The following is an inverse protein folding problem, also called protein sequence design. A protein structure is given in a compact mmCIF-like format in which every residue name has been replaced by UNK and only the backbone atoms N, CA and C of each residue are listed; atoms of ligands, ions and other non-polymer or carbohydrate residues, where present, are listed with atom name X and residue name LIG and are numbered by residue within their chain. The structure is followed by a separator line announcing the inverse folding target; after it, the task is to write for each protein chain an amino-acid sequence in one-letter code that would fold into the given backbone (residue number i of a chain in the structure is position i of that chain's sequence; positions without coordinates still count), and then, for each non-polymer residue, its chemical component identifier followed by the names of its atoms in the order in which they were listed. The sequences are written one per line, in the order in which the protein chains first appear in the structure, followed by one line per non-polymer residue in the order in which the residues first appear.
data_IF_904481979558
#
_entry.id   IF_904481979558
#
_cell.length_a   1.000
_cell.length_b   1.000
_cell.length_c   1.000
_cell.angle_alpha   90.00
_cell.angle_beta   90.00
_cell.angle_gamma   90.00
#
_symmetry.space_group_name_H-M   'P 1'
#
loop_
_entity.id
_entity.type
_entity.pdbx_description
1 polymer ?
#
# COMPACT_ATOMS: atom_id res chain seq x y z
N UNK A 1 3.86 -4.30 -12.61
CA UNK A 1 3.53 -4.03 -13.87
C UNK A 1 4.00 -2.41 -13.73
N UNK A 2 5.20 -1.96 -13.78
CA UNK A 2 5.49 -0.24 -14.29
C UNK A 2 4.76 0.26 -15.57
N UNK A 3 3.66 1.41 -15.31
CA UNK A 3 3.66 1.97 -16.39
C UNK A 3 4.53 2.60 -17.16
N UNK A 4 4.60 2.10 -18.66
CA UNK A 4 5.83 2.67 -19.58
C UNK A 4 5.44 3.92 -19.81
N UNK A 5 6.69 4.92 -19.10
CA UNK A 5 7.09 6.01 -19.87
C UNK A 5 6.28 6.79 -20.41
N UNK A 6 5.48 7.29 -19.28
CA UNK A 6 4.83 8.38 -19.46
C UNK A 6 4.94 9.98 -19.52
N UNK A 7 6.49 10.28 -20.37
CA UNK A 7 7.04 11.70 -20.22
C UNK A 7 5.80 12.47 -20.59
N UNK A 8 6.10 13.41 -19.47
CA UNK A 8 5.12 14.45 -19.60
C UNK A 8 6.32 15.50 -21.12
N UNK A 9 5.09 16.27 -21.83
CA UNK A 9 5.85 17.30 -22.51
C UNK A 9 5.46 18.35 -22.53
N UNK A 10 5.40 19.60 -23.32
CA UNK A 10 5.41 20.83 -23.27
C UNK A 10 3.76 20.78 -23.53
N UNK A 11 2.49 19.74 -24.48
CA UNK A 11 1.51 19.65 -24.57
C UNK A 11 0.94 19.67 -22.87
N UNK A 12 1.15 19.21 -22.09
CA UNK A 12 0.64 19.12 -20.73
C UNK A 12 0.69 20.63 -20.37
N UNK A 13 0.47 21.42 -20.80
CA UNK A 13 0.86 23.05 -20.32
C UNK A 13 -0.51 23.40 -20.65
N UNK A 14 -1.59 23.75 -19.53
CA UNK A 14 -2.98 24.21 -19.75
C UNK A 14 -3.03 25.67 -19.62
N UNK A 15 -2.13 26.64 -19.65
CA UNK A 15 -1.34 28.06 -19.94
C UNK A 15 -1.33 28.64 -18.71
N UNK A 16 -1.45 27.58 -17.41
CA UNK A 16 -0.91 28.30 -15.98
C UNK A 16 -0.10 27.06 -15.37
N UNK A 17 0.15 26.56 -15.80
CA UNK A 17 0.75 25.29 -15.08
C UNK A 17 1.37 23.89 -16.26
N UNK A 18 1.92 23.23 -15.71
CA UNK A 18 2.16 21.70 -16.83
C UNK A 18 0.86 20.62 -15.48
N UNK A 19 -0.17 20.18 -16.07
CA UNK A 19 -0.94 19.38 -15.94
C UNK A 19 -0.96 17.88 -16.25
N UNK A 20 -0.90 16.98 -14.62
CA UNK A 20 -0.93 15.56 -15.09
C UNK A 20 -2.54 15.22 -15.25
N UNK A 21 -2.38 14.83 -16.60
CA UNK A 21 -4.17 14.26 -16.84
C UNK A 21 -4.52 13.05 -16.37
N UNK A 22 -3.81 12.03 -15.45
CA UNK A 22 -4.28 11.36 -14.70
C UNK A 22 -4.57 11.68 -13.21
N UNK A 23 -4.21 13.27 -12.86
CA UNK A 23 -4.93 13.39 -11.41
C UNK A 23 -5.52 15.08 -11.26
N UNK A 24 -5.34 15.84 -12.61
CA UNK A 24 -5.41 16.68 -12.42
C UNK A 24 -4.70 17.98 -11.56
N UNK A 25 -3.55 17.03 -11.19
CA UNK A 25 -2.71 17.87 -10.25
C UNK A 25 -1.58 19.05 -11.41
N UNK A 26 -1.86 19.97 -10.78
CA UNK A 26 -1.26 21.13 -11.45
C UNK A 26 0.74 21.22 -10.80
N UNK A 27 1.76 21.34 -11.98
CA UNK A 27 3.12 21.61 -11.62
C UNK A 27 3.67 22.54 -12.06
N UNK A 28 4.09 23.51 -11.71
CA UNK A 28 5.04 24.52 -12.18
C UNK A 28 6.04 24.41 -13.14
N UNK A 29 6.50 23.22 -12.91
CA UNK A 29 7.88 22.63 -13.92
C UNK A 29 7.61 21.34 -14.64
N UNK A 30 8.08 21.14 -15.95
CA UNK A 30 7.97 19.88 -16.85
C UNK A 30 8.35 18.71 -15.54
N UNK A 31 9.71 18.91 -15.26
CA UNK A 31 10.69 18.25 -14.54
C UNK A 31 9.75 17.65 -13.12
N UNK A 32 9.03 18.77 -12.62
CA UNK A 32 8.27 18.26 -11.60
C UNK A 32 7.16 17.23 -11.69
N UNK A 33 6.89 17.38 -13.13
CA UNK A 33 5.43 16.44 -13.97
C UNK A 33 6.23 15.00 -13.70
N UNK A 34 7.43 15.13 -14.87
CA UNK A 34 7.82 13.72 -14.85
C UNK A 34 8.55 13.28 -14.14
N UNK A 35 8.97 14.00 -12.94
CA UNK A 35 9.13 13.07 -11.73
C UNK A 35 7.98 12.68 -10.99
N UNK A 36 6.47 13.16 -10.77
CA UNK A 36 5.76 12.80 -10.43
C UNK A 36 4.38 11.24 -11.18
N UNK A 37 5.56 11.43 -12.59
CA UNK A 37 4.57 10.35 -13.42
C UNK A 37 5.65 8.96 -12.76
N UNK A 38 7.08 9.49 -12.61
CA UNK A 38 8.18 8.64 -12.29
C UNK A 38 8.04 8.05 -11.04
N UNK A 39 7.30 8.86 -9.62
CA UNK A 39 7.47 8.42 -8.37
C UNK A 39 6.43 7.59 -8.06
N UNK A 40 5.67 6.88 -9.15
CA UNK A 40 4.73 5.51 -9.00
C UNK A 40 3.77 6.20 -7.76
N UNK A 41 3.20 8.01 -8.36
CA UNK A 41 2.10 8.28 -7.63
C UNK A 41 0.78 7.80 -8.46
N UNK A 42 0.77 7.62 -9.12
CA UNK A 42 -0.27 6.57 -10.12
C UNK A 42 -0.29 5.03 -9.91
N UNK A 43 1.41 4.68 -9.02
CA UNK A 43 1.01 3.33 -9.16
C UNK A 43 0.07 2.38 -8.04
N UNK A 44 -1.08 1.65 -8.30
CA UNK A 44 -2.07 1.12 -7.81
C UNK A 44 -1.31 0.67 -6.86
N UNK A 45 -2.01 1.23 -5.52
CA UNK A 45 -2.34 0.12 -4.19
C UNK A 45 -2.08 -1.29 -4.90
N UNK A 46 -1.10 -1.95 -4.74
CA UNK A 46 -1.42 -3.64 -4.82
C UNK A 46 -2.02 -4.25 -3.41
N UNK A 47 -1.83 -3.65 -2.42
CA UNK A 47 -2.63 -3.81 -1.28
C UNK A 47 -3.06 -3.29 -0.40
N UNK A 48 -4.42 -3.29 -0.17
CA UNK A 48 -5.30 -3.01 0.66
C UNK A 48 -5.55 -3.96 2.41
N UNK A 49 -5.76 -2.88 2.68
CA UNK A 49 -6.43 -3.83 4.48
C UNK A 49 -7.95 -4.15 4.45
N UNK A 50 -7.91 -5.52 4.68
CA UNK A 50 -9.03 -6.20 4.13
C UNK A 50 -10.48 -5.55 5.56
N UNK A 51 -9.42 -4.72 6.50
CA UNK A 51 -10.55 -4.54 7.60
C UNK A 51 -10.81 -3.15 7.22
N UNK A 52 -12.35 -3.61 7.27
CA UNK A 52 -13.33 -2.26 6.53
C UNK A 52 -13.30 -1.22 7.68
N UNK A 53 -12.81 -0.98 8.72
CA UNK A 53 -12.26 0.27 9.85
C UNK A 53 -11.27 0.84 9.26
N UNK A 54 -10.25 0.34 8.34
CA UNK A 54 -8.96 0.40 7.98
C UNK A 54 -8.74 0.68 6.63
N UNK A 55 -8.96 2.14 6.04
CA UNK A 55 -8.82 2.49 4.86
C UNK A 55 -7.23 2.58 4.17
N UNK A 56 -6.18 2.01 4.82
CA UNK A 56 -5.29 1.97 4.44
C UNK A 56 -4.78 1.25 2.97
N UNK A 57 -4.09 2.07 2.58
CA UNK A 57 -3.94 1.27 1.24
C UNK A 57 -1.75 1.74 1.05
N UNK A 58 -1.46 -0.10 0.56
CA UNK A 58 -0.02 -0.29 0.15
C UNK A 58 0.64 0.16 -1.08
N UNK A 59 1.55 0.41 -1.47
CA UNK A 59 2.27 -0.06 -2.28
C UNK A 59 3.23 -1.02 -2.36
N UNK A 60 3.58 -1.40 -1.18
CA UNK A 60 4.83 -2.61 -1.16
C UNK A 60 3.78 -3.24 -0.26
N UNK A 61 4.36 -4.44 -0.47
CA UNK A 61 4.27 -5.78 0.91
C UNK A 61 5.06 -5.28 1.95
N UNK A 62 6.31 -5.32 2.31
CA UNK A 62 6.93 -4.84 3.50
C UNK A 62 6.02 -3.46 4.24
N UNK A 63 5.22 -2.56 3.31
CA UNK A 63 4.55 -1.73 3.96
C UNK A 63 3.17 -2.13 4.57
N UNK A 64 2.48 -2.96 4.04
CA UNK A 64 1.59 -4.03 4.37
C UNK A 64 1.75 -5.30 5.44
N UNK A 65 2.70 -5.43 5.47
CA UNK A 65 2.93 -6.80 6.40
C UNK A 65 3.34 -5.82 8.02
N UNK A 66 4.46 -4.75 7.56
CA UNK A 66 4.55 -4.13 8.94
C UNK A 66 2.94 -3.47 9.43
N UNK A 67 2.28 -3.00 8.93
CA UNK A 67 0.92 -2.71 9.18
C UNK A 67 -0.11 -3.92 9.83
N UNK A 68 -0.18 -4.81 9.31
CA UNK A 68 -0.61 -5.71 10.05
C UNK A 68 0.35 -6.22 11.15
N UNK A 69 1.30 -6.24 11.32
CA UNK A 69 2.35 -6.82 12.56
C UNK A 69 2.03 -5.58 13.55
N UNK A 70 1.80 -4.61 13.27
CA UNK A 70 1.91 -3.18 14.00
C UNK A 70 0.80 -2.86 14.63
N UNK A 71 -0.52 -3.75 14.79
CA UNK A 71 -1.81 -4.05 15.58
C UNK A 71 -2.69 -2.59 15.25
N UNK A 72 -2.18 -2.02 14.14
CA UNK A 72 -2.58 -0.42 14.40
C UNK A 72 -3.99 -0.31 13.33
N UNK A 73 -4.46 -1.55 12.88
CA UNK A 73 -5.67 -2.01 11.93
C UNK A 73 -6.95 -2.84 12.88
N UNK A 74 -6.10 -3.26 14.06
CA UNK A 74 -6.86 -3.79 14.95
C UNK A 74 -7.34 -5.56 14.19
N UNK A 75 -6.48 -5.68 13.15
CA UNK A 75 -7.20 -7.01 12.26
C UNK A 75 -6.88 -8.37 12.48
N UNK A 76 -5.66 -8.21 12.63
CA UNK A 76 -4.92 -9.49 13.27
C UNK A 76 -4.12 -9.01 14.72
N UNK A 77 -5.52 -9.37 15.79
CA UNK A 77 -4.61 -8.98 17.18
C UNK A 77 -4.30 -10.08 17.96
N UNK A 78 -2.72 -9.77 17.97
CA UNK A 78 -2.06 -10.74 18.67
C UNK A 78 -2.49 -11.71 19.66
N UNK A 79 -3.54 -11.44 19.85
CA UNK A 79 -4.08 -12.10 21.29
C UNK A 79 -4.94 -13.19 20.58
N UNK A 80 -5.48 -13.24 19.47
CA UNK A 80 -5.82 -14.66 19.50
C UNK A 80 -5.11 -15.96 18.61
N UNK A 81 -3.49 -15.03 18.23
CA UNK A 81 -2.40 -15.90 17.89
C UNK A 81 -2.03 -16.96 19.15
N UNK A 82 -2.15 -15.88 20.76
CA UNK A 82 -1.77 -16.10 22.05
C UNK A 82 -2.82 -17.48 22.24
N UNK A 83 -3.43 -17.43 21.91
CA UNK A 83 -4.99 -17.93 22.51
C UNK A 83 -4.65 -19.09 21.62
N UNK A 84 -4.94 -19.39 20.15
CA UNK A 84 -4.91 -20.47 19.67
C UNK A 84 -3.03 -21.45 19.94
N UNK A 85 -2.56 -20.83 20.56
CA UNK A 85 -1.12 -21.54 21.16
C UNK A 85 -1.43 -22.43 22.19
N UNK A 86 -1.94 -21.43 22.90
CA UNK A 86 -2.27 -22.20 24.34
C UNK A 86 -2.56 -23.24 24.46
N UNK A 87 -4.04 -23.22 24.12
CA UNK A 87 -4.58 -24.34 23.39
C UNK A 87 -4.06 -25.87 22.38
N UNK A 88 -2.97 -25.31 21.85
CA UNK A 88 -1.91 -26.77 21.29
C UNK A 88 -1.27 -26.89 22.44
N UNK A 89 -0.39 -26.34 23.13
CA UNK A 89 0.43 -26.67 24.09
C UNK A 89 -0.02 -27.37 25.24
N UNK A 90 -1.66 -26.87 25.86
CA UNK A 90 -2.10 -27.40 26.78
C UNK A 90 -2.87 -29.16 26.51
N UNK A 91 -2.77 -29.18 25.18
CA UNK A 91 -3.30 -30.42 25.23
C UNK A 91 -2.01 -31.98 24.90
N UNK A 92 -1.62 -31.96 25.86
CA UNK A 92 -0.83 -33.56 26.24
C UNK A 92 -1.36 -34.34 25.74
N UNK A 93 -1.82 -35.04 24.80
CA UNK A 93 -2.03 -36.49 23.93
C UNK A 93 -1.03 -36.70 23.46
N UNK A 94 -0.15 -37.16 24.41
CA UNK A 94 0.91 -38.54 23.90
C UNK A 94 0.55 -39.54 24.04
N UNK A 95 -0.15 -39.79 22.68
CA UNK A 95 -0.88 -41.60 22.46
C UNK A 95 0.59 -42.20 21.87
N UNK A 96 0.85 -42.91 23.58
CA UNK A 96 1.53 -44.29 23.41
C UNK A 96 0.91 -45.08 22.23
N UNK A 97 1.59 -45.80 21.48
CA UNK A 97 1.83 -47.11 21.16
C UNK A 97 2.99 -48.07 21.32
#
# INVERSE_FOLDING_TARGET
MACPFLEATAKAWNGRGYECFLCNREFRSLQSLNQHLGSGAHQRALYHCPHTSCRQDFKTLAAFINHLESEACGFMRFSNVQSSIKGLISGDRLLGY
#
